data_IF_537710166640
#
_entry.id   IF_537710166640
#
_cell.length_a   1.000
_cell.length_b   1.000
_cell.length_c   1.000
_cell.angle_alpha   90.00
_cell.angle_beta   90.00
_cell.angle_gamma   90.00
#
_symmetry.space_group_name_H-M   'P 1'
#
loop_
_entity.id
_entity.type
_entity.pdbx_description
1 polymer ?
#
# COMPACT_ATOMS: atom_id res chain seq x y z
N UNK A 1 -13.21 -9.04 29.01
CA UNK A 1 -14.08 -8.62 28.78
C UNK A 1 -14.42 -9.52 27.60
N UNK A 2 -15.17 -9.88 27.07
CA UNK A 2 -15.68 -10.82 25.59
C UNK A 2 -14.88 -9.62 24.36
N UNK A 3 -13.87 -10.26 23.58
CA UNK A 3 -13.32 -9.65 22.68
C UNK A 3 -13.98 -10.04 21.71
N UNK A 4 -15.14 -8.94 20.89
CA UNK A 4 -15.34 -8.80 20.06
C UNK A 4 -15.05 -10.08 18.61
N UNK A 5 -15.51 -10.27 18.14
CA UNK A 5 -14.68 -10.87 16.77
C UNK A 5 -15.78 -10.27 15.74
N UNK A 6 -14.58 -9.27 15.03
CA UNK A 6 -15.30 -8.49 13.74
C UNK A 6 -14.84 -9.20 12.73
N UNK A 7 -15.53 -9.27 11.59
CA UNK A 7 -15.11 -9.84 10.62
C UNK A 7 -15.44 -8.59 9.31
N UNK A 8 -14.29 -8.41 8.30
CA UNK A 8 -14.04 -7.87 7.34
C UNK A 8 -14.10 -8.48 6.29
N UNK A 9 -15.20 -8.40 5.58
CA UNK A 9 -15.35 -9.05 4.27
C UNK A 9 -14.87 -8.18 2.77
N UNK A 10 -14.00 -8.66 2.24
CA UNK A 10 -13.64 -7.86 0.57
C UNK A 10 -13.74 -9.00 -0.23
N UNK A 11 -14.11 -8.71 -1.20
CA UNK A 11 -14.50 -9.57 -2.64
C UNK A 11 -13.25 -10.28 -3.09
N UNK A 12 -12.15 -9.54 -3.56
CA UNK A 12 -10.61 -10.15 -3.74
C UNK A 12 -10.11 -10.99 -2.50
N UNK A 13 -9.94 -10.93 -1.32
CA UNK A 13 -9.48 -11.42 -0.18
C UNK A 13 -9.97 -12.52 0.53
N UNK A 14 -11.16 -12.43 0.18
CA UNK A 14 -11.97 -13.00 1.15
C UNK A 14 -12.94 -12.80 2.45
N UNK A 15 -12.77 -13.31 3.51
CA UNK A 15 -13.07 -12.80 5.01
C UNK A 15 -11.78 -12.60 5.87
N UNK A 16 -11.48 -11.76 6.51
CA UNK A 16 -10.51 -11.93 7.68
C UNK A 16 -11.11 -11.61 9.16
N UNK A 17 -10.95 -12.60 10.02
CA UNK A 17 -11.44 -12.35 11.59
C UNK A 17 -10.64 -11.40 12.07
N UNK A 18 -10.77 -10.55 13.50
CA UNK A 18 -9.83 -9.51 13.29
C UNK A 18 -10.80 -9.48 15.37
N UNK A 19 -10.03 -9.28 16.38
CA UNK A 19 -9.98 -9.22 17.61
C UNK A 19 -9.65 -7.75 17.77
N UNK A 20 -9.96 -7.17 18.80
CA UNK A 20 -9.06 -5.91 19.52
C UNK A 20 -8.81 -6.41 20.74
N UNK A 21 -7.23 -5.73 21.55
CA UNK A 21 -6.71 -6.72 22.26
C UNK A 21 -5.75 -5.47 22.70
N UNK A 22 -5.88 -5.22 23.62
CA UNK A 22 -5.54 -3.40 24.45
C UNK A 22 -5.76 -2.09 23.76
N UNK A 23 -6.55 -1.90 22.92
CA UNK A 23 -6.41 -0.81 22.24
C UNK A 23 -5.85 -1.12 20.78
N UNK A 24 -5.76 -2.63 20.65
CA UNK A 24 -4.83 -2.88 18.98
C UNK A 24 -5.31 -3.77 18.03
N UNK A 25 -6.34 -3.73 17.08
CA UNK A 25 -6.62 -4.48 16.45
C UNK A 25 -5.80 -5.79 16.28
N UNK A 26 -6.05 -6.77 15.98
CA UNK A 26 -5.04 -8.29 15.90
C UNK A 26 -5.95 -8.79 14.59
N UNK A 27 -5.40 -9.71 13.97
CA UNK A 27 -5.71 -10.42 12.94
C UNK A 27 -5.71 -11.67 12.34
N UNK A 28 -6.67 -12.62 12.45
CA UNK A 28 -6.94 -13.97 12.47
C UNK A 28 -5.51 -14.42 11.35
N UNK A 29 -4.43 -14.93 12.11
CA UNK A 29 -3.50 -15.27 11.66
C UNK A 29 -3.47 -16.39 10.10
N UNK A 30 -4.50 -17.41 10.62
CA UNK A 30 -4.95 -18.49 9.74
C UNK A 30 -5.78 -17.94 8.40
N UNK A 31 -6.68 -16.57 9.16
CA UNK A 31 -7.15 -16.12 7.57
C UNK A 31 -6.57 -15.70 6.38
N UNK A 32 -5.52 -14.67 7.14
CA UNK A 32 -4.64 -13.95 6.53
C UNK A 32 -3.34 -14.92 5.67
N UNK A 33 -3.14 -15.73 6.17
CA UNK A 33 -1.75 -16.57 5.10
C UNK A 33 -3.28 -17.45 4.28
N UNK A 34 -4.21 -17.95 4.13
CA UNK A 34 -4.92 -18.40 3.44
C UNK A 34 -5.22 -17.15 2.01
N UNK A 35 -5.54 -16.24 2.66
CA UNK A 35 -5.85 -14.96 1.54
C UNK A 35 -4.68 -14.62 1.06
N UNK A 36 -3.37 -14.86 1.75
CA UNK A 36 -2.03 -14.32 0.97
C UNK A 36 -1.39 -15.72 -0.20
N UNK A 37 -2.52 -16.72 0.09
CA UNK A 37 -1.84 -18.13 -0.79
C UNK A 37 -1.21 -18.76 -0.35
N UNK A 38 -1.04 -19.12 1.30
CA UNK A 38 0.06 -19.54 1.46
C UNK A 38 -0.55 -20.98 2.42
N UNK A 39 -0.29 -22.38 1.31
CA UNK A 39 -0.50 -23.72 1.49
C UNK A 39 -0.68 -24.37 3.10
N UNK A 40 0.30 -23.77 3.33
CA UNK A 40 0.43 -23.86 4.97
C UNK A 40 0.53 -22.73 5.92
N UNK A 41 -0.32 -22.68 6.16
CA UNK A 41 -1.17 -21.08 7.18
C UNK A 41 -0.12 -21.51 8.36
N UNK A 42 0.03 -22.77 9.42
CA UNK A 42 0.67 -22.38 10.44
C UNK A 42 2.13 -22.33 10.21
N UNK A 43 3.19 -23.20 9.53
CA UNK A 43 4.20 -22.86 8.74
C UNK A 43 4.70 -21.20 8.38
N UNK A 44 3.54 -20.77 7.71
CA UNK A 44 3.87 -19.36 7.28
C UNK A 44 4.32 -18.30 8.79
N UNK A 45 3.18 -18.53 9.51
CA UNK A 45 2.95 -17.58 11.04
C UNK A 45 4.09 -17.88 11.51
N UNK A 46 4.56 -19.37 11.68
CA UNK A 46 5.93 -19.63 12.05
C UNK A 46 7.11 -19.37 12.00
N UNK A 47 7.31 -19.41 10.80
CA UNK A 47 8.89 -18.75 9.77
C UNK A 47 8.54 -17.03 9.73
N UNK A 48 7.41 -16.62 9.32
CA UNK A 48 7.27 -15.03 9.45
C UNK A 48 7.10 -14.26 10.47
N UNK A 49 6.03 -14.84 11.13
CA UNK A 49 5.60 -13.67 11.85
C UNK A 49 6.62 -13.50 13.22
N UNK A 50 7.13 -12.89 14.40
CA UNK A 50 7.80 -12.54 15.40
C UNK A 50 6.70 -12.91 16.73
N UNK A 51 7.26 -13.52 17.41
CA UNK A 51 6.50 -13.99 18.35
C UNK A 51 5.78 -13.20 19.63
N UNK A 52 6.43 -12.39 19.86
CA UNK A 52 5.60 -11.33 20.51
C UNK A 52 4.41 -10.59 19.82
N UNK A 53 4.09 -10.52 18.74
CA UNK A 53 3.40 -10.09 18.20
C UNK A 53 2.21 -11.45 17.43
N UNK A 54 2.20 -12.33 18.54
CA UNK A 54 1.27 -13.58 18.02
C UNK A 54 0.99 -14.19 19.54
N UNK A 55 -0.92 -14.02 19.64
CA UNK A 55 -1.51 -14.30 20.73
C UNK A 55 -2.51 -15.51 19.98
N UNK A 56 -2.71 -16.42 21.07
CA UNK A 56 -3.62 -17.18 21.05
C UNK A 56 -4.90 -16.57 22.04
N UNK A 57 -6.09 -16.61 20.86
CA UNK A 57 -7.99 -16.59 21.30
C UNK A 57 -8.75 -17.58 21.25
N UNK A 58 -9.16 -18.22 21.80
CA UNK A 58 -10.08 -18.77 22.05
C UNK A 58 -11.40 -18.58 20.93
N UNK A 59 -11.88 -19.58 19.63
CA UNK A 59 -13.08 -19.02 19.37
C UNK A 59 -13.95 -20.50 19.61
N UNK A 60 -15.48 -19.73 19.62
CA UNK A 60 -16.81 -20.87 19.60
C UNK A 60 -16.82 -21.12 18.03
N UNK A 61 -16.50 -22.75 17.65
CA UNK A 61 -17.14 -23.16 16.82
C UNK A 61 -18.50 -23.17 16.35
N UNK A 62 -19.15 -23.35 14.89
CA UNK A 62 -20.54 -23.66 14.78
C UNK A 62 -20.91 -25.04 15.64
N UNK A 63 -20.15 -25.62 16.38
CA UNK A 63 -20.81 -26.74 17.26
C UNK A 63 -20.11 -27.04 18.75
N UNK A 64 -20.20 -25.14 18.81
CA UNK A 64 -19.69 -24.88 20.27
C UNK A 64 -18.61 -25.45 21.27
N UNK A 65 -17.66 -26.09 20.08
CA UNK A 65 -16.31 -26.55 21.32
C UNK A 65 -15.59 -25.32 20.56
N UNK A 66 -14.82 -24.95 21.88
CA UNK A 66 -13.71 -23.99 22.00
C UNK A 66 -12.24 -24.23 21.20
N UNK A 67 -11.93 -23.16 20.04
CA UNK A 67 -10.48 -24.13 19.36
C UNK A 67 -9.55 -22.42 19.30
N UNK A 68 -8.55 -22.42 20.14
CA UNK A 68 -7.59 -21.74 19.71
C UNK A 68 -7.13 -21.29 18.88
N UNK A 69 -7.04 -20.46 17.91
CA UNK A 69 -6.60 -19.70 16.98
C UNK A 69 -5.96 -18.43 17.10
N UNK A 70 -5.02 -18.32 16.66
CA UNK A 70 -3.45 -17.58 16.61
C UNK A 70 -4.25 -16.18 16.00
N UNK A 71 -4.00 -15.22 16.71
CA UNK A 71 -4.10 -14.19 15.95
C UNK A 71 -2.98 -12.95 16.12
N UNK A 72 -2.58 -11.98 14.90
CA UNK A 72 -1.33 -11.74 14.43
C UNK A 72 -1.55 -10.32 14.85
N UNK A 73 -0.45 -9.44 15.29
CA UNK A 73 -0.70 -7.84 15.11
C UNK A 73 -0.46 -7.40 13.66
N UNK A 74 -0.77 -6.52 13.73
CA UNK A 74 -0.17 -5.26 11.75
C UNK A 74 0.56 -5.35 11.73
N UNK A 75 1.88 -5.52 12.08
CA UNK A 75 3.09 -5.65 12.11
C UNK A 75 3.84 -7.21 11.18
N UNK A 76 3.30 -8.23 12.41
CA UNK A 76 3.37 -9.72 11.38
C UNK A 76 2.53 -9.47 10.23
N UNK A 77 1.07 -9.02 10.05
CA UNK A 77 0.43 -9.24 9.02
C UNK A 77 1.04 -8.51 7.86
N UNK A 78 1.68 -7.09 7.88
CA UNK A 78 2.98 -6.68 6.46
C UNK A 78 4.47 -7.50 6.94
N UNK A 79 4.54 -8.29 7.55
CA UNK A 79 5.57 -9.61 7.72
C UNK A 79 4.82 -10.29 6.62
N UNK A 80 3.75 -11.31 6.60
CA UNK A 80 3.49 -11.89 5.95
C UNK A 80 2.73 -11.60 4.32
N UNK A 81 2.79 -10.19 4.00
CA UNK A 81 2.48 -9.84 2.87
C UNK A 81 3.54 -10.05 2.14
N UNK A 82 4.93 -8.90 2.84
CA UNK A 82 6.09 -9.26 1.93
C UNK A 82 7.01 -10.39 1.77
N UNK A 83 6.30 -11.69 1.97
CA UNK A 83 6.57 -12.98 1.72
C UNK A 83 5.98 -13.58 0.86
N UNK A 84 4.45 -12.97 1.10
CA UNK A 84 3.91 -13.76 -0.15
C UNK A 84 3.96 -13.86 -1.65
N UNK A 85 3.87 -14.50 -2.77
CA UNK A 85 4.16 -14.47 -4.53
C UNK A 85 2.93 -13.94 -4.90
N UNK A 86 1.93 -14.01 -4.27
CA UNK A 86 0.79 -13.44 -5.13
C UNK A 86 0.81 -11.83 -5.56
N UNK A 87 0.43 -11.66 -6.95
CA UNK A 87 0.80 -10.43 -7.57
C UNK A 87 0.46 -9.23 -6.83
N UNK A 88 -0.91 -9.37 -5.75
CA UNK A 88 -1.83 -8.01 -5.44
C UNK A 88 -0.68 -7.51 -4.12
N UNK A 89 0.21 -9.03 -3.69
CA UNK A 89 0.64 -8.63 -2.53
C UNK A 89 2.32 -7.88 -3.00
N UNK A 90 3.06 -8.42 -4.27
CA UNK A 90 3.97 -7.66 -4.38
C UNK A 90 3.53 -6.04 -4.98
N UNK A 91 1.91 -5.67 -5.03
CA UNK A 91 1.81 -4.53 -5.33
C UNK A 91 2.18 -3.69 -4.21
N UNK A 92 1.68 -4.35 -3.21
CA UNK A 92 1.67 -3.84 -1.96
C UNK A 92 2.73 -3.67 -1.23
N UNK A 93 3.64 -4.70 -1.43
CA UNK A 93 4.96 -4.33 -0.85
C UNK A 93 5.44 -3.14 -1.47
N UNK A 94 5.66 -3.02 -2.99
CA UNK A 94 6.25 -1.72 -3.97
C UNK A 94 5.58 -0.55 -3.53
N UNK A 95 4.19 -0.56 -3.50
CA UNK A 95 3.75 0.42 -2.70
C UNK A 95 4.09 1.14 -1.24
N UNK A 96 4.66 0.46 -0.46
CA UNK A 96 5.23 0.45 1.32
C UNK A 96 6.27 1.09 0.87
N UNK A 97 7.60 0.16 -0.10
CA UNK A 97 8.78 0.17 -0.19
C UNK A 97 9.19 1.36 -1.03
N UNK A 98 8.45 1.67 -2.05
CA UNK A 98 8.65 2.23 -3.13
C UNK A 98 8.33 3.68 -3.26
N UNK A 99 7.23 3.97 -2.59
CA UNK A 99 6.77 5.17 -2.08
C UNK A 99 6.08 5.45 -1.34
N UNK A 100 5.67 4.56 -0.43
CA UNK A 100 5.34 5.28 1.17
C UNK A 100 6.23 5.47 2.19
N UNK A 101 7.41 4.37 2.74
CA UNK A 101 8.89 4.52 3.31
C UNK A 101 9.51 6.17 2.66
N UNK A 102 9.35 5.88 1.65
CA UNK A 102 10.52 7.23 0.97
C UNK A 102 10.17 8.34 1.18
N UNK A 103 8.61 8.60 0.53
CA UNK A 103 8.07 9.45 1.31
C UNK A 103 7.87 10.11 3.04
N UNK A 104 7.81 9.03 3.57
CA UNK A 104 8.07 9.36 5.41
C UNK A 104 9.47 9.78 5.63
N UNK A 105 10.53 9.24 5.02
CA UNK A 105 12.09 9.63 5.40
C UNK A 105 12.01 10.91 4.95
N UNK A 106 11.83 11.12 3.34
CA UNK A 106 12.01 12.74 2.86
C UNK A 106 11.15 14.09 3.59
N UNK A 107 10.17 13.58 3.58
CA UNK A 107 8.93 14.66 4.40
C UNK A 107 8.59 14.68 5.50
N UNK A 108 9.01 13.86 6.71
CA UNK A 108 8.13 13.46 7.59
C UNK A 108 7.03 12.58 8.12
N UNK A 109 6.15 12.61 6.58
CA UNK A 109 5.23 11.61 6.87
C UNK A 109 4.66 11.74 5.13
N UNK A 110 3.29 10.87 5.40
CA UNK A 110 2.42 9.89 4.33
C UNK A 110 1.05 10.60 4.90
N UNK A 111 0.31 11.82 3.52
CA UNK A 111 -0.90 11.99 4.13
C UNK A 111 -1.91 10.95 2.86
N UNK A 112 -2.27 9.71 3.13
CA UNK A 112 -3.44 9.50 2.24
C UNK A 112 -4.63 9.46 1.88
N UNK A 113 -5.13 10.46 3.43
CA UNK A 113 -6.83 10.82 3.44
C UNK A 113 -6.81 11.94 4.55
N UNK A 114 -7.05 12.88 3.62
CA UNK A 114 -6.83 14.64 3.90
C UNK A 114 -7.60 14.62 4.99
N UNK A 115 -9.32 14.41 4.92
CA UNK A 115 -9.69 14.36 6.33
C UNK A 115 -9.27 14.04 7.55
N UNK A 116 -9.28 12.57 6.96
CA UNK A 116 -8.59 11.89 8.44
C UNK A 116 -7.07 12.39 9.02
N UNK A 117 -6.46 13.02 8.36
CA UNK A 117 -4.93 13.97 8.84
C UNK A 117 -5.55 15.47 9.50
N UNK A 118 -6.72 15.83 8.74
CA UNK A 118 -7.15 17.28 9.21
C UNK A 118 -7.58 16.83 11.16
N UNK A 119 -8.91 16.16 10.76
CA UNK A 119 -9.78 15.27 12.16
C UNK A 119 -8.38 14.89 13.36
N UNK A 120 -7.17 14.13 13.03
CA UNK A 120 -6.71 13.58 13.72
C UNK A 120 -5.26 14.52 14.42
N UNK A 121 -5.17 15.33 13.03
CA UNK A 121 -3.55 16.15 13.69
C UNK A 121 -3.89 17.75 13.60
N UNK A 122 -5.02 18.16 13.32
CA UNK A 122 -5.91 19.38 12.84
C UNK A 122 -6.80 19.78 13.78
N UNK A 123 -7.43 18.78 14.90
CA UNK A 123 -8.83 19.35 15.23
C UNK A 123 -9.14 20.32 16.22
N UNK A 124 -7.97 21.69 16.22
CA UNK A 124 -7.92 22.57 17.19
C UNK A 124 -7.90 23.78 16.29
N UNK A 125 -8.09 23.45 14.81
CA UNK A 125 -8.17 24.82 13.76
C UNK A 125 -10.19 24.76 14.24
N UNK A 126 -9.76 25.78 13.55
CA UNK A 126 -11.57 26.40 13.24
C UNK A 126 -11.14 26.46 11.39
N UNK A 127 -12.75 26.44 10.65
CA UNK A 127 -13.26 25.61 9.56
C UNK A 127 -12.61 26.13 8.25
N UNK A 128 -12.63 27.63 8.53
CA UNK A 128 -11.68 28.39 7.43
C UNK A 128 -10.46 27.84 7.26
N UNK A 129 -9.57 27.07 8.35
CA UNK A 129 -8.31 27.07 8.13
C UNK A 129 -8.35 25.80 7.66
N UNK A 130 -8.82 25.04 8.16
CA UNK A 130 -9.11 23.53 7.77
C UNK A 130 -9.64 23.66 6.12
N UNK A 131 -10.15 24.14 5.93
CA UNK A 131 -10.38 24.16 3.92
C UNK A 131 -9.51 24.98 2.95
N UNK A 132 -8.45 25.89 3.84
CA UNK A 132 -7.75 26.07 3.38
C UNK A 132 -6.35 25.06 3.22
N UNK A 133 -6.11 24.35 4.71
CA UNK A 133 -5.24 23.42 3.95
C UNK A 133 -5.67 22.46 3.28
N UNK A 134 -7.30 22.00 2.99
CA UNK A 134 -7.98 21.14 1.92
C UNK A 134 -7.34 21.20 0.93
N UNK A 135 -7.77 22.98 0.48
CA UNK A 135 -7.16 23.74 -0.85
C UNK A 135 -5.85 23.59 -1.63
N UNK A 136 -5.11 23.48 -0.12
CA UNK A 136 -3.37 23.68 -0.27
C UNK A 136 -3.38 21.78 -1.04
N UNK A 137 -3.76 21.11 -0.08
CA UNK A 137 -3.36 19.03 -0.36
C UNK A 137 -3.97 18.97 -1.81
N UNK A 138 -5.28 19.60 -2.41
CA UNK A 138 -5.79 19.35 -3.48
C UNK A 138 -4.70 20.11 -4.76
N UNK A 139 -4.19 21.45 -4.40
CA UNK A 139 -3.10 21.91 -5.69
C UNK A 139 -2.07 20.92 -5.62
N UNK A 140 -1.48 20.31 -4.08
CA UNK A 140 -0.74 19.60 -4.35
C UNK A 140 -0.29 18.17 -5.05
N UNK A 141 -1.75 17.58 -4.94
CA UNK A 141 -2.17 16.42 -5.44
C UNK A 141 -1.88 16.35 -6.57
N UNK A 142 -2.95 17.92 -7.88
CA UNK A 142 -2.72 18.06 -8.92
C UNK A 142 -1.51 18.73 -9.70
N UNK A 143 -0.67 18.94 -8.63
CA UNK A 143 1.28 19.09 -8.97
C UNK A 143 1.73 17.70 -9.34
N UNK A 144 1.65 16.62 -8.22
CA UNK A 144 2.07 15.70 -8.42
C UNK A 144 1.65 14.83 -9.52
N UNK A 145 0.30 14.80 -9.64
CA UNK A 145 -0.25 14.12 -10.94
C UNK A 145 0.77 14.67 -11.81
N UNK A 146 0.34 15.75 -12.66
CA UNK A 146 1.29 16.46 -13.35
C UNK A 146 2.70 16.09 -13.42
N UNK A 147 3.21 16.04 -12.42
CA UNK A 147 4.90 15.76 -12.60
C UNK A 147 5.14 14.24 -12.60
N UNK A 148 3.64 13.67 -12.20
CA UNK A 148 3.97 11.98 -12.79
C UNK A 148 3.74 11.73 -14.35
N UNK A 149 2.65 12.67 -14.85
CA UNK A 149 2.62 12.72 -15.81
C UNK A 149 3.52 12.99 -17.09
N UNK A 150 4.20 14.32 -16.77
CA UNK A 150 5.39 14.73 -17.64
C UNK A 150 6.65 14.32 -17.34
N UNK A 151 6.84 13.39 -16.54
CA UNK A 151 8.01 12.50 -16.01
C UNK A 151 8.90 11.62 -17.02
N UNK A 152 7.69 11.15 -17.73
CA UNK A 152 8.31 10.54 -19.03
C UNK A 152 9.31 11.17 -19.80
N UNK A 153 8.53 12.21 -20.41
CA UNK A 153 8.80 13.12 -21.06
C UNK A 153 9.92 13.78 -21.12
N UNK A 154 9.90 14.55 -19.89
CA UNK A 154 11.20 14.39 -19.27
C UNK A 154 12.71 13.85 -19.51
N UNK A 155 12.05 12.69 -18.76
CA UNK A 155 12.78 11.81 -19.03
C UNK A 155 13.68 11.23 -20.34
N UNK A 156 12.50 11.59 -21.36
CA UNK A 156 12.67 10.74 -22.63
C UNK A 156 13.75 12.27 -23.05
N UNK A 157 13.30 13.40 -23.39
CA UNK A 157 14.35 14.87 -23.31
C UNK A 157 15.58 15.23 -22.62
N UNK A 158 15.93 14.11 -21.82
CA UNK A 158 17.16 14.11 -21.03
C UNK A 158 18.01 13.41 -21.77
N UNK A 159 17.01 11.93 -21.82
CA UNK A 159 17.93 10.93 -22.82
C UNK A 159 18.43 11.42 -24.17
N UNK A 160 17.80 12.54 -24.59
CA UNK A 160 17.76 12.80 -26.26
C UNK A 160 18.88 14.06 -25.78
N UNK A 161 18.98 14.62 -25.01
CA UNK A 161 19.98 15.75 -24.90
C UNK A 161 21.10 15.12 -24.50
N UNK A 162 21.41 14.38 -23.51
CA UNK A 162 22.86 13.61 -23.39
C UNK A 162 23.19 12.75 -24.28
N UNK A 163 22.52 11.81 -25.62
CA UNK A 163 23.24 11.06 -26.54
C UNK A 163 24.39 12.29 -27.07
N UNK A 164 25.54 12.02 -27.88
CA UNK A 164 26.23 12.92 -28.34
C UNK A 164 25.89 12.29 -29.69
N UNK A 165 25.36 11.33 -30.15
CA UNK A 165 25.30 10.97 -31.88
C UNK A 165 23.92 11.40 -31.92
N UNK A 166 24.03 12.19 -33.64
CA UNK A 166 22.81 12.24 -33.88
C UNK A 166 22.36 11.06 -34.13
N UNK A 167 20.75 11.30 -33.12
CA UNK A 167 19.75 10.49 -33.17
C UNK A 167 19.05 10.83 -34.62
N UNK A 168 18.91 10.29 -35.52
CA UNK A 168 17.81 9.89 -37.23
C UNK A 168 16.88 10.40 -36.57
N UNK A 169 15.65 10.84 -37.33
CA UNK A 169 14.21 10.85 -36.93
C UNK A 169 13.65 9.77 -36.59
N UNK A 170 13.92 8.01 -37.36
CA UNK A 170 13.64 7.48 -37.37
C UNK A 170 13.66 6.50 -36.34
N UNK A 171 15.21 6.70 -34.99
CA UNK A 171 15.56 6.25 -34.42
C UNK A 171 14.66 6.64 -33.02
N UNK A 172 14.71 8.05 -33.41
CA UNK A 172 13.98 9.07 -32.21
C UNK A 172 12.55 8.63 -31.99
N UNK A 173 12.24 8.29 -33.13
CA UNK A 173 10.49 8.01 -33.35
C UNK A 173 10.08 6.52 -32.96
N UNK A 174 11.46 5.57 -32.75
CA UNK A 174 11.40 4.64 -31.82
C UNK A 174 12.27 4.42 -30.88
N UNK A 175 12.38 5.35 -30.09
CA UNK A 175 12.58 5.74 -28.89
C UNK A 175 11.58 6.25 -28.14
N UNK A 176 10.64 7.34 -28.82
CA UNK A 176 9.63 7.64 -28.23
C UNK A 176 8.51 6.49 -28.23
N UNK A 177 8.69 5.61 -29.25
CA UNK A 177 7.39 4.28 -29.36
C UNK A 177 7.48 3.31 -28.20
N UNK A 178 9.01 2.85 -27.46
CA UNK A 178 9.27 2.37 -26.24
C UNK A 178 9.06 2.83 -25.44
N UNK A 179 8.76 4.08 -24.86
CA UNK A 179 8.96 5.43 -23.69
C UNK A 179 6.90 5.22 -23.66
N UNK A 180 6.59 4.96 -24.49
CA UNK A 180 5.42 4.96 -24.53
C UNK A 180 4.37 6.19 -25.49
N UNK A 181 5.49 7.18 -25.61
CA UNK A 181 5.10 8.20 -26.70
C UNK A 181 4.95 7.85 -28.59
N UNK A 182 3.52 7.73 -28.79
CA UNK A 182 3.01 7.43 -30.14
C UNK A 182 3.04 8.58 -30.84
N UNK A 183 4.61 8.89 -31.51
CA UNK A 183 4.89 10.11 -32.47
C UNK A 183 5.19 9.79 -33.55
N UNK A 184 4.61 10.02 -34.65
CA UNK A 184 4.52 9.60 -36.11
C UNK A 184 5.55 10.21 -36.62
N UNK A 185 6.69 9.60 -37.91
CA UNK A 185 7.63 10.63 -38.33
C UNK A 185 7.26 11.86 -38.96
N UNK A 186 6.33 12.61 -38.99
CA UNK A 186 5.84 14.02 -39.46
C UNK A 186 5.52 14.63 -38.18
N UNK A 187 5.82 14.31 -36.57
CA UNK A 187 5.86 15.08 -35.90
C UNK A 187 6.44 15.60 -34.91
N UNK A 188 8.01 14.75 -35.68
CA UNK A 188 9.25 15.25 -34.54
C UNK A 188 9.98 16.59 -35.20
#
# INVERSE_FOLDING_TARGET
MDNMVKTFVNEEFGSVRTIEENGRVMFCGKDVALALGYSDTNNAIKTHCKKDGVVIHHLIDSMGRKQGAKFISECNLYRLISHSRLPYAEKFESWIFDDVLPTIRRTGGYVSNEEMFIENYLPFLDEPYKNLFRLQMTFISKLNERIRNDKPLVDFALHVADSEDLIDMNAMAKLAADKNFNIGRTRL
#
